data_IF_573230526338
#
_entry.id   IF_573230526338
#
_cell.length_a   1.000
_cell.length_b   1.000
_cell.length_c   1.000
_cell.angle_alpha   90.00
_cell.angle_beta   90.00
_cell.angle_gamma   90.00
#
_symmetry.space_group_name_H-M   'P 1'
#
loop_
_entity.id
_entity.type
_entity.pdbx_description
1 polymer ?
#
# COMPACT_ATOMS: atom_id res chain seq x y z
N UNK A 1 -50.21 24.46 -52.81
CA UNK A 1 -49.75 24.41 -54.02
C UNK A 1 -48.98 23.56 -54.69
N UNK A 2 -49.92 22.63 -55.47
CA UNK A 2 -49.35 21.43 -56.33
C UNK A 2 -48.11 20.33 -55.74
N UNK A 3 -48.55 19.10 -55.65
CA UNK A 3 -48.54 17.81 -55.41
C UNK A 3 -48.11 17.75 -57.31
N UNK A 4 -47.08 16.51 -57.40
CA UNK A 4 -46.83 15.41 -58.69
C UNK A 4 -46.62 14.42 -57.91
N UNK A 5 -47.11 13.21 -58.35
CA UNK A 5 -46.75 12.09 -58.11
C UNK A 5 -46.17 11.59 -59.65
N UNK A 6 -45.08 10.51 -59.16
CA UNK A 6 -44.72 10.10 -60.83
C UNK A 6 -44.17 8.32 -60.11
N UNK A 7 -45.34 7.52 -60.86
CA UNK A 7 -44.91 6.35 -60.64
C UNK A 7 -43.96 6.18 -61.84
N UNK A 8 -42.88 4.94 -61.12
CA UNK A 8 -42.43 3.91 -62.34
C UNK A 8 -41.86 2.88 -61.79
N UNK A 9 -42.21 2.19 -62.77
CA UNK A 9 -42.17 0.72 -62.71
C UNK A 9 -40.95 -0.52 -62.51
N UNK A 10 -41.33 -1.73 -62.03
CA UNK A 10 -40.60 -3.00 -61.90
C UNK A 10 -40.30 -3.53 -62.88
N UNK A 11 -38.97 -3.49 -63.00
CA UNK A 11 -38.12 -4.70 -63.93
C UNK A 11 -37.31 -5.34 -63.36
N UNK A 12 -38.24 -6.64 -63.59
CA UNK A 12 -37.49 -7.90 -62.61
C UNK A 12 -36.05 -8.21 -63.74
N UNK A 13 -34.46 -8.45 -63.19
CA UNK A 13 -33.76 -9.08 -63.77
C UNK A 13 -33.59 -10.54 -63.35
N UNK A 14 -33.51 -11.46 -63.81
CA UNK A 14 -33.57 -12.64 -63.14
C UNK A 14 -31.66 -12.95 -63.46
N UNK A 15 -31.13 -13.44 -62.39
CA UNK A 15 -29.27 -13.59 -61.94
C UNK A 15 -29.52 -15.00 -61.85
N UNK A 16 -28.51 -15.76 -62.58
CA UNK A 16 -27.94 -17.07 -63.04
C UNK A 16 -27.54 -17.35 -61.12
N UNK A 17 -27.73 -18.56 -60.93
CA UNK A 17 -27.11 -19.54 -59.43
C UNK A 17 -26.23 -20.00 -59.67
N UNK A 18 -24.75 -19.47 -59.33
CA UNK A 18 -23.47 -19.92 -59.26
C UNK A 18 -23.37 -20.88 -57.98
N UNK A 19 -23.53 -22.20 -58.17
CA UNK A 19 -23.12 -23.11 -57.04
C UNK A 19 -21.62 -22.83 -56.54
N UNK A 20 -21.48 -22.60 -55.54
CA UNK A 20 -20.12 -22.22 -54.67
C UNK A 20 -19.96 -23.94 -54.23
N UNK A 21 -18.63 -24.61 -54.36
CA UNK A 21 -18.55 -26.19 -53.54
C UNK A 21 -18.14 -25.80 -51.64
N UNK A 22 -19.12 -26.45 -51.50
CA UNK A 22 -18.69 -26.52 -49.89
C UNK A 22 -17.10 -27.14 -49.45
N UNK A 23 -16.83 -25.69 -48.62
CA UNK A 23 -15.10 -26.36 -48.07
C UNK A 23 -15.57 -26.37 -46.48
N UNK A 24 -15.15 -27.27 -45.85
CA UNK A 24 -15.19 -27.96 -45.17
C UNK A 24 -14.88 -26.98 -43.77
N UNK A 25 -16.04 -27.15 -42.84
CA UNK A 25 -16.10 -26.92 -41.67
C UNK A 25 -14.61 -27.29 -40.50
N UNK A 26 -13.30 -26.55 -40.54
CA UNK A 26 -12.11 -26.76 -40.06
C UNK A 26 -12.92 -26.36 -38.82
N UNK A 27 -13.01 -27.26 -37.62
CA UNK A 27 -13.23 -27.21 -36.28
C UNK A 27 -12.25 -25.73 -35.59
N UNK A 28 -12.63 -24.61 -35.54
CA UNK A 28 -11.95 -23.61 -34.63
C UNK A 28 -11.82 -24.40 -33.07
N UNK A 29 -10.54 -25.01 -32.74
CA UNK A 29 -10.02 -24.61 -31.83
C UNK A 29 -10.11 -23.32 -30.79
N UNK A 30 -11.06 -23.28 -30.11
CA UNK A 30 -11.08 -22.68 -29.27
C UNK A 30 -10.40 -22.48 -28.46
N UNK A 31 -8.99 -22.10 -28.23
CA UNK A 31 -7.60 -21.88 -27.02
C UNK A 31 -8.27 -21.20 -26.29
N UNK A 32 -9.30 -21.83 -25.11
CA UNK A 32 -9.27 -21.06 -23.77
C UNK A 32 -8.06 -21.10 -23.33
N UNK A 33 -7.82 -19.54 -23.62
CA UNK A 33 -6.38 -19.11 -22.71
C UNK A 33 -6.76 -19.05 -21.29
N UNK A 34 -6.85 -20.66 -20.40
CA UNK A 34 -6.75 -20.38 -18.85
C UNK A 34 -5.91 -18.84 -18.68
N UNK A 35 -6.57 -17.96 -17.89
CA UNK A 35 -5.76 -16.84 -16.90
C UNK A 35 -5.15 -18.13 -15.89
N UNK A 36 -3.54 -17.56 -15.79
CA UNK A 36 -3.35 -18.08 -14.77
C UNK A 36 -3.72 -17.71 -13.32
N UNK A 37 -3.95 -19.24 -13.03
CA UNK A 37 -4.58 -18.78 -11.65
C UNK A 37 -4.14 -17.73 -10.69
N UNK A 38 -5.14 -16.77 -9.93
CA UNK A 38 -4.54 -15.61 -9.22
C UNK A 38 -3.12 -15.94 -8.53
N UNK A 39 -3.25 -17.35 -7.63
CA UNK A 39 -2.81 -17.97 -7.00
C UNK A 39 -0.90 -17.90 -7.89
N UNK A 40 -1.02 -17.89 -8.69
CA UNK A 40 0.47 -17.76 -9.50
C UNK A 40 0.85 -16.88 -9.55
N UNK A 41 0.57 -15.46 -9.59
CA UNK A 41 1.20 -14.11 -9.22
C UNK A 41 1.90 -14.17 -8.07
N UNK A 42 3.19 -13.77 -8.29
CA UNK A 42 3.96 -13.51 -6.85
C UNK A 42 3.51 -12.79 -6.26
N UNK A 43 3.18 -11.56 -6.48
CA UNK A 43 2.46 -10.35 -5.99
C UNK A 43 0.80 -11.06 -4.97
N UNK A 44 0.62 -11.54 -5.45
CA UNK A 44 -0.84 -12.50 -4.68
C UNK A 44 -0.30 -13.10 -3.96
N UNK A 45 1.06 -14.54 -3.73
CA UNK A 45 1.30 -15.04 -3.25
C UNK A 45 1.67 -14.04 -2.00
N UNK A 46 2.59 -13.05 -2.33
CA UNK A 46 3.15 -12.48 -0.78
C UNK A 46 1.98 -11.82 -0.27
N UNK A 47 1.08 -11.48 -0.80
CA UNK A 47 0.18 -10.41 -0.12
C UNK A 47 -1.03 -11.80 0.75
N UNK A 48 -1.07 -13.02 0.18
CA UNK A 48 -1.76 -14.16 0.92
C UNK A 48 -0.98 -14.45 1.64
N UNK A 49 0.58 -13.96 2.18
CA UNK A 49 1.22 -14.60 3.08
C UNK A 49 0.86 -13.24 4.32
N UNK A 50 1.10 -12.17 4.18
CA UNK A 50 0.92 -10.60 4.49
C UNK A 50 -1.09 -10.93 5.24
N UNK A 51 -0.80 -10.99 6.74
CA UNK A 51 -2.00 -10.77 7.42
C UNK A 51 -2.33 -9.11 8.44
N UNK A 52 -1.87 -9.35 9.37
CA UNK A 52 -1.59 -8.54 10.25
C UNK A 52 -0.39 -7.82 10.23
N UNK A 53 -0.37 -6.65 10.40
CA UNK A 53 1.13 -5.68 10.47
C UNK A 53 1.00 -4.42 11.42
N UNK A 54 1.75 -4.05 11.64
CA UNK A 54 1.81 -2.75 11.98
C UNK A 54 3.55 -1.99 12.00
N UNK A 55 3.28 -0.96 11.45
CA UNK A 55 4.00 0.46 11.39
C UNK A 55 5.20 0.11 12.52
N UNK A 56 6.31 0.35 12.61
CA UNK A 56 7.53 0.84 13.70
C UNK A 56 8.45 1.08 13.69
N UNK A 57 9.18 2.07 14.80
CA UNK A 57 9.82 2.94 14.34
C UNK A 57 9.80 4.71 13.12
N UNK A 58 9.18 4.87 13.59
CA UNK A 58 8.78 5.76 12.65
C UNK A 58 9.27 7.02 13.33
N UNK A 59 9.30 7.31 14.89
CA UNK A 59 9.75 8.38 15.49
C UNK A 59 10.84 8.29 16.51
N UNK A 60 11.27 6.67 16.61
CA UNK A 60 12.01 6.28 17.26
C UNK A 60 13.66 6.95 16.99
N UNK A 61 14.32 7.04 17.75
CA UNK A 61 15.87 7.49 17.87
C UNK A 61 16.85 6.44 17.32
N UNK A 62 16.15 5.11 17.19
CA UNK A 62 17.38 4.39 16.45
C UNK A 62 17.75 5.06 15.63
N UNK A 63 17.67 5.29 14.75
CA UNK A 63 17.79 5.79 13.34
C UNK A 63 19.33 6.47 13.46
N UNK A 64 18.93 7.52 14.46
CA UNK A 64 19.97 8.98 15.11
C UNK A 64 21.09 8.11 15.85
N UNK A 65 20.14 7.68 16.88
CA UNK A 65 21.68 6.72 18.06
C UNK A 65 20.97 5.77 18.31
N UNK A 66 21.10 4.20 18.06
CA UNK A 66 21.06 2.91 18.57
C UNK A 66 21.14 2.75 20.12
N UNK A 67 21.68 3.03 20.94
CA UNK A 67 21.91 3.56 21.93
C UNK A 67 20.37 4.36 22.86
N UNK A 68 19.73 5.13 22.36
CA UNK A 68 19.05 6.00 22.56
C UNK A 68 17.27 5.13 22.19
N UNK A 69 17.81 4.35 21.49
CA UNK A 69 16.65 3.50 20.74
C UNK A 69 15.36 2.91 21.68
N UNK A 70 13.93 3.34 21.65
CA UNK A 70 13.26 2.90 23.02
C UNK A 70 12.88 1.62 22.35
N UNK A 71 12.58 1.36 20.93
CA UNK A 71 12.47 0.02 19.98
C UNK A 71 13.84 -0.77 20.24
N UNK A 72 13.72 -1.92 20.85
CA UNK A 72 14.50 -3.10 20.90
C UNK A 72 13.91 -4.22 20.49
N UNK A 73 15.46 -5.07 20.05
CA UNK A 73 15.12 -6.62 19.62
C UNK A 73 13.91 -7.28 19.76
N UNK A 74 13.97 -7.18 21.02
CA UNK A 74 12.81 -7.57 22.09
C UNK A 74 11.63 -7.59 21.31
N UNK A 75 10.75 -6.45 20.52
CA UNK A 75 10.06 -5.85 20.75
C UNK A 75 9.12 -6.39 19.03
N UNK A 76 10.06 -6.87 18.23
CA UNK A 76 9.52 -7.79 17.02
C UNK A 76 9.40 -9.16 17.82
N UNK A 77 9.66 -10.55 18.84
CA UNK A 77 8.90 -11.43 19.35
C UNK A 77 7.76 -10.74 20.20
N UNK A 78 7.47 -9.47 20.46
CA UNK A 78 6.58 -9.20 21.53
C UNK A 78 5.39 -8.83 20.50
N UNK A 79 5.77 -8.21 18.72
CA UNK A 79 4.94 -8.26 17.95
C UNK A 79 4.25 -9.55 17.45
N UNK A 80 5.04 -10.28 17.30
CA UNK A 80 4.80 -11.65 16.31
C UNK A 80 4.08 -12.23 17.21
N UNK A 81 4.17 -12.37 18.64
CA UNK A 81 3.29 -13.09 19.87
C UNK A 81 2.26 -12.40 20.50
N UNK A 82 1.95 -11.10 20.13
CA UNK A 82 0.99 -10.38 19.78
C UNK A 82 -0.13 -10.79 18.36
N UNK A 83 -0.11 -11.60 17.53
CA UNK A 83 -0.61 -12.39 16.41
C UNK A 83 -0.76 -11.40 15.22
N UNK A 84 0.72 -10.83 15.22
CA UNK A 84 1.35 -9.86 13.98
C UNK A 84 1.96 -11.00 12.79
N UNK A 85 1.88 -10.72 11.56
CA UNK A 85 2.67 -11.35 10.55
C UNK A 85 3.72 -10.98 9.86
N UNK A 86 3.87 -9.09 10.28
CA UNK A 86 5.07 -8.17 9.18
C UNK A 86 4.91 -6.89 9.97
N UNK A 87 5.96 -6.91 10.03
CA UNK A 87 6.75 -5.03 10.25
C UNK A 87 6.69 -4.21 9.12
N UNK A 88 5.90 -2.83 9.08
CA UNK A 88 6.77 -1.96 8.26
C UNK A 88 7.18 -0.86 8.59
N UNK A 89 8.90 -0.90 8.69
CA UNK A 89 9.90 -0.07 8.82
C UNK A 89 9.83 1.30 8.23
N UNK A 90 9.66 2.34 8.98
CA UNK A 90 9.49 3.84 8.52
C UNK A 90 10.91 3.95 8.55
N UNK A 91 11.19 4.71 7.27
CA UNK A 91 12.87 4.90 6.76
C UNK A 91 12.64 5.99 6.78
N UNK A 92 13.33 6.83 7.23
CA UNK A 92 13.99 8.41 7.34
C UNK A 92 15.14 8.46 6.79
N UNK A 93 15.79 8.20 5.67
CA UNK A 93 16.63 7.87 5.29
C UNK A 93 18.06 9.18 4.68
N UNK A 94 16.94 10.00 4.44
CA UNK A 94 18.02 11.05 3.66
C UNK A 94 18.67 11.87 4.56
N UNK A 95 18.12 12.14 5.27
CA UNK A 95 19.16 13.08 6.67
C UNK A 95 20.82 11.66 6.81
N UNK A 96 20.82 10.50 6.63
CA UNK A 96 21.81 9.68 6.70
C UNK A 96 22.80 9.89 5.20
N UNK A 97 22.31 10.92 4.28
CA UNK A 97 23.27 10.68 3.23
C UNK A 97 24.26 11.74 3.01
N UNK A 98 25.32 11.32 2.56
CA UNK A 98 26.42 12.71 2.38
C UNK A 98 26.12 13.23 1.01
N UNK A 99 26.95 14.00 0.69
CA UNK A 99 26.58 15.24 -0.48
C UNK A 99 26.63 14.19 -1.73
N UNK A 100 27.11 13.13 -1.92
CA UNK A 100 27.10 12.19 -3.33
C UNK A 100 26.34 11.11 -2.85
N UNK A 101 24.63 11.74 -1.96
CA UNK A 101 23.99 10.53 -1.53
C UNK A 101 24.28 8.85 -1.32
N UNK A 102 25.73 8.81 -0.84
CA UNK A 102 26.01 7.58 0.06
C UNK A 102 25.27 7.49 0.92
N UNK A 103 24.57 6.56 1.77
CA UNK A 103 24.23 6.12 3.26
C UNK A 103 24.92 5.99 4.09
N UNK A 104 24.97 6.35 5.34
CA UNK A 104 25.89 6.24 5.94
C UNK A 104 26.06 4.90 6.73
N UNK A 105 27.16 4.01 6.21
CA UNK A 105 27.68 2.82 6.90
C UNK A 105 26.88 2.33 8.36
N UNK A 106 26.80 3.47 9.20
CA UNK A 106 26.07 3.08 10.83
C UNK A 106 25.08 2.63 11.07
N UNK A 107 24.27 3.71 9.98
CA UNK A 107 22.77 3.77 9.67
C UNK A 107 21.97 2.41 8.82
N UNK A 108 23.07 1.76 7.74
CA UNK A 108 22.83 0.82 7.02
C UNK A 108 23.44 -0.28 7.75
N UNK A 109 24.50 -0.69 8.75
CA UNK A 109 24.37 -1.36 10.00
C UNK A 109 23.28 -1.78 10.86
N UNK A 110 22.61 -0.51 11.01
CA UNK A 110 21.24 -0.38 12.25
C UNK A 110 20.17 -1.30 11.41
N UNK A 111 19.95 -0.58 9.89
CA UNK A 111 19.23 -1.36 9.03
C UNK A 111 18.98 -2.87 9.14
N UNK A 112 20.29 -3.35 9.12
CA UNK A 112 20.33 -4.80 8.84
C UNK A 112 20.24 -5.24 9.99
N UNK A 113 20.01 -4.22 11.47
CA UNK A 113 19.82 -5.11 13.14
C UNK A 113 18.76 -5.15 12.65
N UNK A 114 17.90 -4.27 12.64
CA UNK A 114 16.15 -4.51 11.91
C UNK A 114 15.47 -5.36 11.18
N UNK A 115 16.30 -5.32 10.24
CA UNK A 115 15.68 -6.36 9.20
C UNK A 115 16.19 -8.02 9.36
N UNK A 116 17.38 -8.19 10.39
CA UNK A 116 18.02 -9.54 10.90
C UNK A 116 16.80 -9.69 12.13
N UNK A 117 16.48 -8.97 12.74
CA UNK A 117 15.82 -9.17 14.22
C UNK A 117 14.37 -9.60 13.62
N UNK A 118 13.58 -8.73 13.39
CA UNK A 118 12.53 -9.17 12.36
C UNK A 118 12.57 -10.44 11.68
N UNK A 119 13.04 -10.70 10.84
CA UNK A 119 12.78 -11.66 10.34
C UNK A 119 13.10 -13.17 11.34
N UNK A 120 14.39 -12.98 12.11
CA UNK A 120 14.42 -14.13 13.21
C UNK A 120 13.72 -14.48 14.02
N UNK A 121 12.48 -13.26 13.90
CA UNK A 121 11.18 -13.22 15.02
C UNK A 121 10.13 -13.56 14.31
N UNK A 122 10.24 -14.48 12.72
CA UNK A 122 9.27 -14.92 11.76
C UNK A 122 8.22 -13.80 11.34
N UNK A 123 8.52 -12.62 11.24
CA UNK A 123 8.13 -11.65 10.69
C UNK A 123 8.15 -11.22 9.56
N UNK A 124 7.31 -11.05 8.50
CA UNK A 124 8.20 -10.30 6.95
C UNK A 124 8.30 -9.00 7.28
N UNK A 125 9.06 -8.64 6.61
CA UNK A 125 9.22 -6.69 7.01
C UNK A 125 9.09 -6.02 5.72
N UNK A 126 8.28 -4.95 5.46
CA UNK A 126 8.56 -3.74 4.38
C UNK A 126 9.21 -3.03 4.83
N UNK A 127 10.38 -2.84 3.75
CA UNK A 127 11.32 -1.31 4.09
C UNK A 127 10.15 -0.66 3.37
N UNK A 128 9.93 0.50 3.89
CA UNK A 128 9.22 1.87 3.62
C UNK A 128 9.84 3.07 3.24
N UNK A 129 10.63 3.21 2.38
CA UNK A 129 11.08 4.90 2.57
C UNK A 129 10.30 5.98 2.81
N UNK A 130 10.42 6.81 3.75
CA UNK A 130 9.27 7.40 4.44
C UNK A 130 9.13 9.02 4.59
N UNK A 131 10.75 10.10 3.71
CA UNK A 131 10.89 10.69 2.98
C UNK A 131 10.15 12.04 2.48
N UNK A 132 8.90 11.09 2.37
CA UNK A 132 7.93 11.47 1.18
C UNK A 132 7.73 13.23 1.31
N UNK A 133 7.90 14.01 2.59
CA UNK A 133 7.54 15.15 2.46
C UNK A 133 8.49 16.31 1.59
N UNK A 134 9.65 15.38 2.22
CA UNK A 134 10.88 16.12 1.12
C UNK A 134 10.69 16.33 -0.53
N UNK A 135 10.46 14.82 -0.92
CA UNK A 135 9.89 14.31 -2.55
C UNK A 135 8.65 15.00 -2.63
N UNK A 136 8.01 15.52 -2.07
CA UNK A 136 6.49 16.10 -2.28
C UNK A 136 6.91 17.62 -2.31
N UNK A 137 7.66 18.56 -1.23
CA UNK A 137 8.06 19.57 -1.35
C UNK A 137 8.91 19.60 -2.71
N UNK A 138 9.82 19.25 -3.11
CA UNK A 138 10.60 19.25 -4.07
C UNK A 138 11.24 17.86 -4.85
N UNK A 139 10.08 17.24 -5.66
CA UNK A 139 10.13 16.63 -6.24
C UNK A 139 11.46 16.01 -7.55
N UNK A 140 11.77 17.10 -7.65
CA UNK A 140 13.56 16.98 -8.89
C UNK A 140 14.87 16.90 -7.75
N UNK A 141 14.67 17.33 -6.94
CA UNK A 141 15.64 17.40 -5.96
C UNK A 141 15.67 15.63 -4.89
N UNK A 142 14.04 15.49 -4.70
CA UNK A 142 14.15 13.99 -4.10
C UNK A 142 14.60 12.98 -5.33
N UNK A 143 14.55 12.85 -6.38
CA UNK A 143 14.38 11.70 -7.16
C UNK A 143 15.88 11.26 -7.44
N UNK A 144 16.97 11.68 -7.12
CA UNK A 144 18.33 11.65 -7.46
C UNK A 144 18.78 10.81 -6.01
N UNK A 145 18.20 11.20 -4.87
CA UNK A 145 18.32 10.62 -3.57
C UNK A 145 17.35 9.31 -3.49
N UNK A 146 16.31 9.65 -4.02
CA UNK A 146 15.25 7.65 -4.03
C UNK A 146 15.87 7.03 -4.72
N UNK A 147 16.45 7.49 -6.09
CA UNK A 147 17.41 6.44 -6.77
C UNK A 147 18.44 5.77 -6.14
N UNK A 148 19.42 6.96 -5.39
CA UNK A 148 20.41 6.36 -5.27
C UNK A 148 20.27 5.71 -3.72
N UNK A 149 19.21 5.83 -2.99
CA UNK A 149 18.82 5.07 -1.87
C UNK A 149 18.56 3.41 -2.35
N UNK A 150 17.57 3.23 -3.45
CA UNK A 150 17.12 2.24 -4.06
C UNK A 150 18.28 1.35 -4.78
N UNK A 151 18.83 1.91 -4.94
CA UNK A 151 20.52 0.79 -5.79
C UNK A 151 21.22 0.81 -4.53
N UNK A 152 21.38 1.42 -3.51
CA UNK A 152 22.31 0.89 -2.00
C UNK A 152 21.58 -0.16 -1.48
N UNK A 153 19.63 0.20 -0.88
CA UNK A 153 19.46 -0.79 -0.49
C UNK A 153 19.17 -2.33 -1.29
N UNK A 154 18.68 -2.02 -2.41
CA UNK A 154 18.08 -3.22 -3.49
C UNK A 154 19.61 -4.08 -3.58
N UNK A 155 20.55 -3.14 -3.72
CA UNK A 155 21.76 -4.05 -3.97
C UNK A 155 22.20 -4.83 -2.66
N UNK A 156 22.14 -4.45 -1.53
CA UNK A 156 22.27 -4.77 -0.28
C UNK A 156 21.99 -5.61 -0.19
N UNK A 157 19.98 -5.76 0.12
CA UNK A 157 19.37 -6.81 0.00
C UNK A 157 18.63 -7.83 -1.13
N UNK A 158 19.46 -7.49 -2.05
CA UNK A 158 19.34 -8.71 -3.18
C UNK A 158 19.17 -10.32 -2.87
N UNK A 159 20.28 -10.44 -1.84
CA UNK A 159 20.05 -12.00 -1.36
C UNK A 159 18.93 -12.09 -0.27
N UNK A 160 18.19 -11.05 -0.02
CA UNK A 160 17.50 -11.27 1.30
C UNK A 160 15.97 -12.04 1.05
N UNK A 161 15.74 -12.85 2.31
CA UNK A 161 14.52 -14.00 1.52
C UNK A 161 13.28 -13.30 0.84
N UNK A 162 11.95 -14.06 0.29
CA UNK A 162 10.98 -12.94 -0.19
C UNK A 162 9.69 -12.57 0.99
N UNK A 163 10.14 -12.66 2.18
CA UNK A 163 9.34 -11.80 2.98
C UNK A 163 9.99 -10.45 3.44
N UNK A 164 10.79 -9.88 2.86
CA UNK A 164 11.42 -8.71 2.91
C UNK A 164 10.98 -8.07 1.34
N UNK A 165 9.83 -7.28 1.75
CA UNK A 165 9.57 -6.12 0.66
C UNK A 165 10.07 -4.82 0.52
N UNK A 166 9.55 -4.47 -0.49
CA UNK A 166 10.60 -2.66 -0.57
C UNK A 166 8.87 -1.72 -1.20
N UNK A 167 8.83 -1.05 -0.55
CA UNK A 167 7.90 0.26 -0.41
C UNK A 167 8.14 1.49 -0.75
N UNK A 168 8.44 1.68 -2.64
CA UNK A 168 9.12 3.03 -2.81
C UNK A 168 9.17 4.51 -2.38
N UNK A 169 8.26 4.73 -1.93
CA UNK A 169 8.08 5.53 -1.28
C UNK A 169 6.66 5.69 -0.55
N UNK A 170 6.84 6.56 0.58
CA UNK A 170 5.22 6.59 1.40
C UNK A 170 5.12 7.90 0.95
N UNK A 171 3.55 8.08 0.71
CA UNK A 171 2.34 8.92 0.59
C UNK A 171 2.85 9.93 -0.32
N UNK A 172 3.11 9.66 -1.23
CA UNK A 172 3.49 10.52 -2.22
C UNK A 172 2.39 11.71 -2.63
N UNK A 173 2.96 13.70 -2.51
CA UNK A 173 1.29 14.26 -2.76
C UNK A 173 2.53 15.61 -3.25
N UNK A 174 1.28 16.43 -3.89
CA UNK A 174 1.35 17.79 -4.58
C UNK A 174 2.64 18.47 -3.90
N UNK A 175 3.58 18.84 -4.57
CA UNK A 175 3.85 19.26 -6.01
C UNK A 175 4.04 17.63 -6.19
N UNK A 176 4.09 16.60 -5.84
CA UNK A 176 4.52 15.24 -6.38
C UNK A 176 3.27 14.99 -6.99
N UNK A 177 2.43 15.39 -7.74
CA UNK A 177 1.25 14.68 -8.43
C UNK A 177 0.92 13.56 -9.18
N UNK A 178 0.35 12.98 -9.53
CA UNK A 178 -0.23 11.44 -10.40
C UNK A 178 0.60 11.48 -11.71
N UNK A 179 1.11 12.68 -12.19
CA UNK A 179 1.98 12.74 -13.60
C UNK A 179 3.26 12.44 -13.38
N UNK A 180 3.53 13.10 -12.44
CA UNK A 180 4.95 13.36 -11.69
C UNK A 180 5.30 12.20 -11.29
N UNK A 181 4.29 11.62 -10.76
CA UNK A 181 4.65 10.27 -9.70
C UNK A 181 4.84 9.03 -10.79
N UNK A 182 4.16 8.51 -11.55
CA UNK A 182 4.11 7.65 -12.66
C UNK A 182 5.53 8.20 -13.45
N UNK A 183 5.81 9.04 -13.87
CA UNK A 183 7.11 9.36 -14.56
C UNK A 183 7.74 8.90 -13.67
N UNK A 184 8.40 9.41 -12.48
CA UNK A 184 9.17 8.69 -11.54
C UNK A 184 9.34 7.45 -11.61
N UNK A 185 8.09 6.73 -11.19
CA UNK A 185 8.02 5.29 -11.10
C UNK A 185 8.82 4.36 -12.33
N UNK A 186 8.40 5.29 -13.59
CA UNK A 186 8.87 4.47 -14.60
C UNK A 186 10.31 4.75 -14.91
N UNK A 187 11.31 5.50 -13.99
CA UNK A 187 12.72 5.54 -13.95
C UNK A 187 12.71 4.42 -12.86
N UNK A 188 12.14 4.48 -11.42
CA UNK A 188 12.69 3.79 -10.23
C UNK A 188 12.46 2.33 -10.15
N UNK A 189 11.49 1.83 -10.92
CA UNK A 189 11.01 0.23 -10.61
C UNK A 189 12.56 -0.20 -11.86
N UNK A 190 12.88 0.10 -12.37
CA UNK A 190 14.25 -0.28 -13.70
C UNK A 190 15.25 -0.78 -12.44
N UNK A 191 15.33 0.68 -11.67
CA UNK A 191 16.62 0.72 -10.69
C UNK A 191 16.35 -0.39 -9.43
N UNK A 192 15.33 -0.66 -9.00
CA UNK A 192 15.60 -2.26 -8.23
C UNK A 192 15.16 -3.15 -9.12
N UNK A 193 14.49 -3.32 -9.93
CA UNK A 193 14.60 -4.29 -10.69
C UNK A 193 16.34 -4.79 -11.32
N UNK A 194 16.91 -3.68 -11.54
CA UNK A 194 18.35 -4.48 -11.73
C UNK A 194 19.06 -5.24 -11.01
N UNK A 195 18.57 -5.25 -9.68
CA UNK A 195 19.24 -6.48 -8.30
C UNK A 195 18.25 -6.65 -8.37
N UNK A 196 16.80 -6.59 -8.06
CA UNK A 196 15.52 -7.28 -7.28
C UNK A 196 15.02 -8.07 -8.23
N UNK A 197 14.67 -8.72 -9.33
CA UNK A 197 13.59 -8.92 -9.96
C UNK A 197 12.69 -9.99 -9.44
N UNK A 198 12.97 -10.45 -8.44
CA UNK A 198 11.91 -11.26 -7.59
C UNK A 198 11.11 -10.32 -6.64
N UNK A 199 11.56 -9.66 -6.25
CA UNK A 199 11.58 -8.63 -4.75
C UNK A 199 9.88 -7.97 -5.35
N UNK A 200 8.90 -8.43 -4.24
CA UNK A 200 7.63 -7.93 -4.28
C UNK A 200 7.72 -6.20 -3.94
N UNK A 201 7.49 -5.15 -4.93
CA UNK A 201 7.48 -3.92 -4.37
C UNK A 201 5.85 -3.17 -3.62
N UNK A 202 5.64 -2.59 -3.22
CA UNK A 202 4.93 -2.07 -2.34
C UNK A 202 4.91 -0.62 -3.17
N UNK A 203 3.77 -0.01 -3.83
CA UNK A 203 3.67 0.85 -4.70
C UNK A 203 2.00 1.67 -4.15
N UNK A 204 2.26 3.05 -3.72
CA UNK A 204 1.06 3.00 -3.78
C UNK A 204 0.41 4.77 -4.56
N UNK A 205 -0.98 5.37 -4.59
CA UNK A 205 -1.39 6.10 -5.07
C UNK A 205 -0.82 7.69 -4.90
N UNK A 206 -0.76 8.71 -5.55
CA UNK A 206 -0.52 10.22 -4.59
C UNK A 206 -2.01 10.38 -4.11
N UNK A 207 -1.62 11.61 -3.46
CA UNK A 207 -2.33 12.17 -2.06
C UNK A 207 -2.89 11.75 -1.04
N UNK A 208 -1.38 11.25 -0.58
CA UNK A 208 -1.37 10.83 0.70
C UNK A 208 -1.73 9.11 0.83
N UNK A 209 -1.41 8.45 -0.88
CA UNK A 209 -1.62 6.80 -0.66
C UNK A 209 -3.80 7.08 -0.51
N UNK A 210 -3.66 7.73 -1.36
CA UNK A 210 -5.63 8.02 -1.23
C UNK A 210 -5.72 7.41 -2.36
N UNK A 211 -6.97 6.59 -1.75
CA UNK A 211 -7.98 5.07 -2.67
C UNK A 211 -9.04 6.12 -3.76
N UNK A 212 -8.90 7.26 -4.25
CA UNK A 212 -9.57 8.02 -4.75
C UNK A 212 -8.67 8.30 -6.53
N UNK A 213 -6.86 7.54 -5.60
CA UNK A 213 -6.19 8.20 -6.80
C UNK A 213 -5.75 7.06 -7.53
N UNK A 214 -6.07 5.60 -7.10
CA UNK A 214 -5.50 4.78 -7.88
C UNK A 214 -6.07 4.54 -9.00
N UNK A 215 -7.11 4.83 -9.83
CA UNK A 215 -7.43 5.05 -11.04
C UNK A 215 -6.34 5.01 -12.08
N UNK A 216 -5.75 6.52 -11.31
CA UNK A 216 -4.41 7.12 -11.67
C UNK A 216 -3.44 7.04 -11.79
N UNK A 217 -3.02 5.67 -10.94
CA UNK A 217 -1.66 5.32 -10.50
C UNK A 217 -1.47 4.35 -12.10
N UNK A 218 -0.48 4.59 -12.45
CA UNK A 218 0.02 3.77 -13.82
C UNK A 218 1.52 2.79 -13.65
N UNK A 219 0.80 1.55 -13.66
CA UNK A 219 2.74 0.67 -13.03
C UNK A 219 2.60 -0.41 -14.68
N UNK A 220 3.43 -1.16 -15.03
CA UNK A 220 4.18 -1.75 -15.70
C UNK A 220 2.81 -3.20 -15.91
N UNK A 221 2.45 -3.06 -17.07
CA UNK A 221 1.48 -4.74 -16.61
C UNK A 221 2.08 -5.92 -17.06
N UNK A 222 3.80 -6.14 -17.06
CA UNK A 222 4.81 -7.04 -17.23
C UNK A 222 5.22 -7.34 -15.84
N UNK A 223 5.30 -6.17 -14.71
CA UNK A 223 6.13 -6.92 -13.89
C UNK A 223 4.66 -7.02 -12.92
N UNK A 224 4.48 -8.39 -12.58
CA UNK A 224 3.38 -9.02 -11.17
C UNK A 224 3.90 -8.95 -10.22
N UNK A 225 4.82 -8.81 -9.87
CA UNK A 225 5.56 -8.51 -8.93
C UNK A 225 5.16 -6.99 -7.82
N UNK A 226 4.15 -6.60 -8.05
CA UNK A 226 4.05 -5.37 -7.64
C UNK A 226 2.48 -5.54 -6.46
N UNK A 227 2.65 -4.99 -5.40
CA UNK A 227 1.73 -5.12 -3.99
C UNK A 227 1.03 -3.65 -4.09
N UNK A 228 0.11 -2.91 -4.17
CA UNK A 228 -0.56 -1.83 -4.43
C UNK A 228 -1.14 -1.88 -2.86
N UNK A 229 -0.73 -0.33 -2.74
CA UNK A 229 -0.88 0.06 -1.13
C UNK A 229 -1.40 1.40 -1.12
N UNK A 230 -2.53 1.37 -0.21
CA UNK A 230 -3.80 2.56 0.16
C UNK A 230 -3.01 3.35 1.85
N UNK A 231 -3.90 4.42 2.21
CA UNK A 231 -4.06 4.17 3.34
C UNK A 231 -5.15 5.25 3.77
N UNK A 232 -5.93 4.76 5.09
CA UNK A 232 -7.54 4.80 5.50
C UNK A 232 -7.42 5.50 6.70
N UNK A 233 -7.23 6.72 6.45
CA UNK A 233 -7.93 7.35 7.98
C UNK A 233 -8.86 8.29 8.02
N UNK A 234 -9.79 8.19 6.92
CA UNK A 234 -11.30 8.47 7.09
C UNK A 234 -11.96 7.57 8.27
N UNK A 235 -12.71 8.80 8.50
CA UNK A 235 -13.41 10.27 8.79
C UNK A 235 -11.97 10.86 9.17
N UNK A 236 -10.91 11.68 8.61
CA UNK A 236 -10.22 12.44 9.12
C UNK A 236 -10.01 13.66 10.10
N UNK A 237 -11.28 13.71 10.49
CA UNK A 237 -12.00 15.16 11.36
C UNK A 237 -11.82 13.98 12.95
N UNK A 238 -12.53 12.69 12.71
CA UNK A 238 -12.26 12.00 13.61
C UNK A 238 -10.71 11.26 14.18
N UNK A 239 -10.51 11.05 13.54
CA UNK A 239 -8.80 10.20 13.50
C UNK A 239 -7.70 11.02 13.78
N UNK A 240 -8.08 12.19 13.06
CA UNK A 240 -6.86 13.37 13.65
C UNK A 240 -6.94 14.35 14.55
N UNK A 241 -8.38 14.03 14.89
CA UNK A 241 -8.92 15.37 16.03
C UNK A 241 -7.85 15.86 16.82
N UNK A 242 -7.45 17.07 17.04
CA UNK A 242 -6.42 17.63 18.14
C UNK A 242 -5.03 17.18 17.67
N UNK A 243 -5.26 16.48 16.55
CA UNK A 243 -3.36 16.28 16.31
C UNK A 243 -3.06 17.53 15.64
N UNK A 244 -1.64 18.06 16.67
CA UNK A 244 -1.43 18.91 15.94
C UNK A 244 -0.92 19.32 14.71
N UNK A 245 -0.14 18.58 14.22
CA UNK A 245 0.13 18.66 12.48
C UNK A 245 -0.74 18.30 11.37
N UNK A 246 -1.95 18.14 11.95
CA UNK A 246 -3.32 17.80 10.82
C UNK A 246 -4.43 19.26 11.01
N UNK A 247 -3.99 20.60 10.41
CA UNK A 247 -4.28 21.69 10.27
C UNK A 247 -5.97 21.85 10.60
N UNK A 248 -6.44 20.78 9.28
CA UNK A 248 -7.89 20.63 9.22
C UNK A 248 -8.48 19.74 10.77
N UNK A 249 -7.58 19.01 11.43
CA UNK A 249 -8.11 18.68 13.02
C UNK A 249 -7.38 19.34 14.44
N UNK A 250 -6.24 19.75 14.03
CA UNK A 250 -6.02 20.44 15.34
C UNK A 250 -6.43 21.08 16.23
N UNK A 251 -7.98 21.59 16.01
CA UNK A 251 -8.46 22.62 16.76
C UNK A 251 -9.91 21.58 17.38
N UNK A 252 -9.77 20.58 16.54
CA UNK A 252 -11.28 19.61 16.44
C UNK A 252 -10.78 19.10 18.22
N UNK A 253 -11.94 18.45 18.87
CA UNK A 253 -12.45 17.87 20.10
C UNK A 253 -13.71 17.24 20.26
N UNK A 254 -14.12 16.24 20.64
CA UNK A 254 -15.23 14.95 21.01
C UNK A 254 -15.98 14.90 19.29
N UNK A 255 -15.20 14.57 18.49
CA UNK A 255 -15.59 14.27 16.92
C UNK A 255 -16.30 12.70 17.49
N UNK A 256 -17.18 12.54 17.26
CA UNK A 256 -18.00 11.28 16.95
C UNK A 256 -17.28 10.20 15.72
N UNK A 257 -17.49 8.81 16.04
CA UNK A 257 -17.40 7.95 14.96
C UNK A 257 -18.81 7.49 15.12
N UNK A 258 -19.28 7.37 13.78
CA UNK A 258 -20.80 7.10 13.53
C UNK A 258 -20.68 6.06 13.07
N UNK A 259 -22.27 5.62 12.81
CA UNK A 259 -22.75 4.64 11.82
C UNK A 259 -22.71 4.51 10.51
N UNK A 260 -22.92 6.08 9.87
CA UNK A 260 -22.70 6.44 8.70
C UNK A 260 -21.12 6.50 8.39
N UNK A 261 -20.40 6.55 9.06
CA UNK A 261 -19.08 6.38 8.99
C UNK A 261 -18.29 5.16 8.62
N UNK A 262 -18.77 4.09 9.77
CA UNK A 262 -18.64 2.79 9.56
C UNK A 262 -19.20 2.40 7.66
N UNK A 263 -20.39 3.29 7.72
CA UNK A 263 -20.86 2.58 6.16
C UNK A 263 -20.35 3.62 4.98
N UNK A 264 -19.60 4.44 5.20
CA UNK A 264 -18.46 5.11 4.14
C UNK A 264 -17.31 4.34 4.30
N UNK A 265 -16.93 3.38 5.03
CA UNK A 265 -15.68 2.65 4.98
C UNK A 265 -15.72 1.67 4.23
N UNK A 266 -17.30 0.91 4.75
CA UNK A 266 -17.40 -0.16 3.85
C UNK A 266 -17.11 0.31 2.24
N UNK A 267 -18.01 1.58 1.38
CA UNK A 267 -18.31 1.69 0.71
C UNK A 267 -17.03 1.92 -0.07
N UNK A 268 -16.19 2.62 0.41
CA UNK A 268 -14.74 3.36 0.06
C UNK A 268 -13.74 1.73 0.16
N UNK A 269 -13.86 0.60 0.68
CA UNK A 269 -12.83 -0.52 0.69
C UNK A 269 -14.11 -1.30 -0.30
N UNK A 270 -15.39 -1.47 -0.48
CA UNK A 270 -15.65 -1.93 -1.94
C UNK A 270 -15.26 -1.56 -3.42
N UNK A 271 -14.97 -0.07 -2.96
CA UNK A 271 -14.19 0.84 -4.03
C UNK A 271 -13.01 -0.07 -5.08
N UNK A 272 -11.80 -0.11 -3.59
CA UNK A 272 -10.12 -0.69 -3.39
C UNK A 272 -10.68 -1.86 -3.71
N UNK A 273 -11.60 -2.74 -3.72
CA UNK A 273 -11.87 -4.89 -3.82
C UNK A 273 -11.75 -4.45 -5.47
N UNK A 274 -12.60 -3.61 -5.66
CA UNK A 274 -13.43 -3.51 -7.17
C UNK A 274 -12.49 -2.83 -8.50
N UNK A 275 -11.44 -2.15 -7.50
CA UNK A 275 -10.08 -1.53 -8.64
C UNK A 275 -9.35 -2.87 -8.36
N UNK A 276 -9.09 -3.56 -7.42
CA UNK A 276 -7.82 -4.74 -7.02
C UNK A 276 -8.47 -5.28 -8.07
N UNK A 277 -9.70 -6.36 -8.47
CA UNK A 277 -10.04 -6.92 -9.56
C UNK A 277 -9.83 -6.66 -10.94
N UNK A 278 -10.40 -5.11 -11.08
CA UNK A 278 -10.37 -5.00 -12.19
C UNK A 278 -8.92 -5.43 -12.90
N UNK A 279 -8.09 -4.31 -12.13
CA UNK A 279 -6.54 -4.09 -12.88
C UNK A 279 -5.56 -5.36 -12.13
N UNK A 280 -5.92 -6.44 -11.95
CA UNK A 280 -5.53 -7.92 -11.46
C UNK A 280 -4.67 -7.78 -10.75
N UNK A 281 -4.37 -6.92 -9.23
CA UNK A 281 -3.20 -6.30 -8.54
C UNK A 281 -3.68 -6.58 -6.97
N UNK A 282 -2.70 -7.32 -6.14
CA UNK A 282 -3.52 -7.49 -4.54
C UNK A 282 -3.19 -6.01 -3.87
N UNK A 283 -3.75 -5.61 -3.06
CA UNK A 283 -3.77 -4.53 -2.42
C UNK A 283 -3.50 -4.85 -0.72
N UNK A 284 -2.65 -3.64 -0.40
CA UNK A 284 -2.06 -3.48 1.15
C UNK A 284 -3.15 -2.15 1.82
N UNK A 285 -3.78 -2.49 2.81
CA UNK A 285 -4.06 -1.23 3.64
C UNK A 285 -2.55 -0.79 4.30
N UNK A 286 -1.96 0.33 3.96
CA UNK A 286 -0.57 -0.05 4.79
C UNK A 286 -0.49 1.08 5.68
N UNK A 287 -1.66 1.94 6.09
CA UNK A 287 -1.84 2.57 6.97
C UNK A 287 -3.41 2.36 7.69
N UNK A 288 -3.44 2.94 8.94
CA UNK A 288 -4.89 3.55 9.77
C UNK A 288 -4.36 3.34 10.77
N UNK A 289 -5.43 4.47 11.81
CA UNK A 289 -5.49 4.85 13.38
C UNK A 289 -6.20 5.52 13.74
N UNK A 290 -6.31 6.14 14.89
CA UNK A 290 -7.07 7.23 15.67
C UNK A 290 -5.70 7.79 16.43
N UNK A 291 -5.76 9.47 16.16
CA UNK A 291 -4.73 9.91 17.51
C UNK A 291 -5.34 9.53 18.85
N UNK A 292 -4.08 9.64 19.49
CA UNK A 292 -4.92 9.05 21.37
C UNK A 292 -4.61 10.81 22.19
N UNK A 293 -3.63 11.61 21.58
CA UNK A 293 -3.63 12.67 22.83
C UNK A 293 -4.78 13.58 22.63
N UNK A 294 -5.67 13.72 21.96
CA UNK A 294 -6.71 14.25 21.75
C UNK A 294 -7.87 14.22 23.32
N UNK A 295 -7.68 13.33 23.92
CA UNK A 295 -8.48 12.48 24.50
C UNK A 295 -9.73 11.77 24.02
N UNK A 296 -9.26 11.38 23.04
CA UNK A 296 -10.67 10.41 21.75
C UNK A 296 -10.73 9.11 22.79
N UNK A 297 -12.18 9.47 23.03
CA UNK A 297 -12.48 8.04 23.89
C UNK A 297 -11.80 6.37 23.32
N UNK A 298 -11.23 6.03 24.32
CA UNK A 298 -10.52 5.22 23.71
C UNK A 298 -11.52 3.33 23.23
N UNK A 299 -12.42 3.81 23.80
CA UNK A 299 -13.83 2.68 23.12
C UNK A 299 -14.32 2.96 21.65
N UNK A 300 -14.12 4.34 21.11
CA UNK A 300 -14.89 4.67 20.25
C UNK A 300 -13.24 4.64 19.54
N UNK A 301 -11.99 4.61 19.56
CA UNK A 301 -10.97 4.75 19.13
C UNK A 301 -11.42 3.13 18.52
N UNK A 302 -11.33 2.15 19.34
CA UNK A 302 -11.44 0.63 19.35
C UNK A 302 -12.49 0.52 18.29
N UNK A 303 -13.53 0.88 18.67
CA UNK A 303 -14.47 0.50 17.25
C UNK A 303 -14.44 1.58 16.39
N UNK A 304 -13.55 2.54 16.05
CA UNK A 304 -13.15 2.55 14.68
C UNK A 304 -11.92 1.58 14.13
N UNK A 305 -11.05 0.93 14.92
CA UNK A 305 -9.96 0.17 14.21
C UNK A 305 -10.41 -1.35 14.55
N UNK A 306 -11.44 -1.68 14.65
CA UNK A 306 -12.23 -2.61 14.77
C UNK A 306 -13.01 -3.06 13.46
N UNK A 307 -13.65 -1.33 12.81
CA UNK A 307 -14.26 -1.43 11.51
C UNK A 307 -13.55 -1.61 10.27
N UNK A 308 -12.40 -0.44 10.01
CA UNK A 308 -11.08 -0.69 9.51
C UNK A 308 -10.75 -1.94 9.19
N UNK A 309 -9.99 -2.69 10.34
CA UNK A 309 -9.87 -4.06 10.27
C UNK A 309 -10.80 -5.03 9.38
N UNK A 310 -12.26 -5.21 9.91
CA UNK A 310 -12.86 -6.26 9.45
C UNK A 310 -13.39 -5.82 8.06
N UNK A 311 -13.63 -4.56 7.47
CA UNK A 311 -13.83 -3.99 6.26
C UNK A 311 -12.35 -4.68 5.46
N UNK A 312 -11.13 -4.63 5.96
CA UNK A 312 -9.71 -4.66 5.09
C UNK A 312 -9.83 -6.37 5.01
N UNK A 313 -9.99 -7.34 6.00
CA UNK A 313 -9.79 -8.79 5.95
C UNK A 313 -11.54 -9.09 4.97
N UNK A 314 -12.49 -8.61 5.09
CA UNK A 314 -13.18 -8.62 4.14
C UNK A 314 -12.83 -8.49 2.92
N UNK A 315 -12.37 -8.17 2.40
CA UNK A 315 -11.64 -8.07 0.89
C UNK A 315 -10.08 -8.78 0.77
N UNK A 316 -9.99 -9.25 1.75
CA UNK A 316 -8.65 -10.11 1.61
C UNK A 316 -7.54 -9.34 1.58
N UNK A 317 -7.47 -7.80 1.98
CA UNK A 317 -6.32 -7.07 2.37
C UNK A 317 -5.46 -7.45 3.77
N UNK A 318 -4.41 -7.46 3.65
CA UNK A 318 -3.33 -7.17 4.11
C UNK A 318 -3.56 -5.63 4.78
N UNK A 319 -3.24 -5.70 6.35
CA UNK A 319 -3.21 -4.39 6.94
C UNK A 319 -1.85 -4.02 7.95
N UNK A 320 -1.08 -2.82 7.88
CA UNK A 320 -0.61 -2.15 9.06
C UNK A 320 -1.40 -1.19 9.36
N UNK A 321 -1.38 -1.36 11.25
CA UNK A 321 -1.47 -0.45 12.08
C UNK A 321 -0.69 0.48 12.49
N UNK A 322 -1.23 1.94 12.41
CA UNK A 322 -0.26 3.13 12.55
C UNK A 322 -0.46 3.64 13.82
N UNK A 323 0.27 3.07 14.84
CA UNK A 323 1.49 2.01 14.92
C UNK A 323 1.78 1.79 16.26
N UNK A 324 3.22 0.86 16.07
CA UNK A 324 3.24 0.11 17.50
C UNK A 324 3.63 1.10 19.17
N UNK A 325 4.30 2.03 18.48
CA UNK A 325 4.89 3.13 19.70
C UNK A 325 3.97 4.51 19.23
N UNK A 326 3.84 5.63 19.65
CA UNK A 326 4.12 6.76 19.78
C UNK A 326 2.27 7.53 19.44
N UNK A 327 1.96 7.99 18.47
CA UNK A 327 0.59 8.71 18.53
C UNK A 327 -0.48 7.88 18.37
N UNK A 328 -0.24 7.11 17.92
CA UNK A 328 -1.50 6.20 17.53
C UNK A 328 -1.67 4.77 18.65
N UNK A 329 -0.70 4.82 19.05
CA UNK A 329 -0.37 4.03 19.98
C UNK A 329 -1.00 2.52 19.98
N UNK A 330 -0.49 1.58 19.83
CA UNK A 330 -0.55 0.21 19.62
C UNK A 330 0.01 -0.66 21.81
N UNK A 331 1.41 -0.26 21.56
CA UNK A 331 1.97 -0.69 22.60
C UNK A 331 2.79 0.42 23.37
N UNK A 332 2.84 0.73 24.51
CA UNK A 332 3.09 1.39 25.24
C UNK A 332 4.62 1.02 25.96
N UNK A 333 5.76 1.07 25.17
CA UNK A 333 6.77 0.81 25.28
C UNK A 333 6.92 1.18 26.90
N UNK A 334 7.13 2.20 27.49
CA UNK A 334 7.48 2.87 29.01
C UNK A 334 7.19 1.75 29.70
N UNK A 335 5.69 1.62 29.55
CA UNK A 335 4.92 0.48 30.74
C UNK A 335 5.32 -0.88 30.23
N UNK A 336 5.73 -1.44 29.49
CA UNK A 336 6.22 -2.57 28.71
C UNK A 336 4.78 -3.04 28.35
N UNK A 337 3.66 -2.85 27.89
CA UNK A 337 2.35 -3.39 27.77
C UNK A 337 1.82 -3.36 26.59
N UNK A 338 0.46 -4.01 26.71
CA UNK A 338 -0.63 -3.72 25.24
C UNK A 338 -1.13 -2.36 25.66
N UNK A 339 -1.95 -1.91 24.40
CA UNK A 339 -3.41 -1.00 24.78
C UNK A 339 -4.29 -1.84 24.40
N UNK A 340 -4.60 -2.94 25.62
CA UNK A 340 -5.79 -3.85 25.00
C UNK A 340 -6.82 -3.19 24.28
N UNK A 341 -7.54 -2.75 24.94
CA UNK A 341 -8.24 -2.31 23.40
C UNK A 341 -8.42 -1.97 22.12
N UNK A 342 -7.41 -1.56 21.84
CA UNK A 342 -6.81 -1.44 20.38
C UNK A 342 -6.37 -2.47 19.83
N UNK A 343 -5.35 -3.38 20.65
CA UNK A 343 -5.05 -4.73 20.55
C UNK A 343 -5.86 -5.86 20.13
N UNK A 344 -6.65 -5.85 20.97
CA UNK A 344 -8.63 -6.85 20.63
C UNK A 344 -8.77 -6.32 19.38
N UNK A 345 -9.10 -4.87 19.30
CA UNK A 345 -9.78 -4.57 17.78
C UNK A 345 -8.84 -5.09 16.61
N UNK A 346 -7.71 -5.45 16.69
CA UNK A 346 -6.88 -5.66 15.75
C UNK A 346 -6.88 -7.38 15.80
N UNK A 347 -6.81 -7.71 17.03
CA UNK A 347 -6.22 -8.94 17.26
C UNK A 347 -7.02 -9.88 18.49
N UNK A 348 -8.70 -9.63 17.81
CA UNK A 348 -9.49 -10.61 18.23
C UNK A 348 -9.30 -11.87 18.94
N UNK A 349 -9.28 -12.15 20.12
CA UNK A 349 -9.90 -13.81 20.53
C UNK A 349 -10.45 -14.20 19.86
N UNK A 350 -9.84 -15.48 19.32
CA UNK A 350 -11.24 -16.80 17.81
C UNK A 350 -12.07 -17.02 19.27
N UNK A 351 -13.52 -16.74 19.07
CA UNK A 351 -14.74 -17.51 20.35
C UNK A 351 -14.72 -19.12 19.62
#
# INVERSE_FOLDING_TARGET
MLLKCLLSTAVALATPSVAYPRSGVGKLSTQTSERPSIAADPAWRTASRLHRGVNIVGYDPLWDDAQKARFKPRHFRIIKQGGFDFVRVVLQSFKHMDAEYRLDPKWLATLDGVVKDATAAGLSVILDEHDFNLCSEAPDACEPKLIAFWEQVGARYRDAPDTVLFELLNEPHAPLDGPRWNSMLSRLIPVVRATNLGRTLVIGPTRWNNLDELPGLELPKSDRNILVTFHSYEPFRFTHQGAPWASEAAGLKDVPFTSADEARIKADYDKVGAWSRANDRPVLMGEFGAYEKSGTPIEARARYTATVRREAEAHGFPWAYWQFDSDFILYDIDKDRWVEPIRKALVPTRR
#
